data_IF_861101465554
#
_entry.id   IF_861101465554
#
_cell.length_a   1.000
_cell.length_b   1.000
_cell.length_c   1.000
_cell.angle_alpha   90.00
_cell.angle_beta   90.00
_cell.angle_gamma   90.00
#
_symmetry.space_group_name_H-M   'P 1'
#
loop_
_entity.id
_entity.type
_entity.pdbx_description
1 polymer ?
#
# COMPACT_ATOMS: atom_id res chain seq x y z
N UNK A 1 -0.35 20.28 35.01
CA UNK A 1 0.25 18.96 34.30
C UNK A 1 0.43 19.14 32.88
N UNK A 2 1.78 19.20 32.29
CA UNK A 2 1.50 19.42 31.31
C UNK A 2 1.24 18.42 30.06
N UNK A 3 0.08 18.35 29.42
CA UNK A 3 -0.26 17.59 28.47
C UNK A 3 0.64 17.51 27.44
N UNK A 4 1.91 15.84 27.35
CA UNK A 4 2.17 16.11 26.37
C UNK A 4 1.68 15.19 25.02
N UNK A 5 1.79 16.19 23.98
CA UNK A 5 1.07 15.96 22.51
C UNK A 5 1.06 14.55 22.43
N UNK A 6 0.34 13.85 22.44
CA UNK A 6 0.29 12.34 22.11
C UNK A 6 0.41 12.31 20.51
N UNK A 7 1.70 11.89 20.15
CA UNK A 7 1.66 11.63 18.65
C UNK A 7 1.35 10.61 18.23
N UNK A 8 0.41 10.99 16.97
CA UNK A 8 -0.65 9.46 16.46
C UNK A 8 0.33 8.56 16.59
N UNK A 9 -0.58 7.20 16.95
CA UNK A 9 0.73 5.90 16.78
C UNK A 9 1.18 5.74 15.09
N UNK A 10 2.01 5.14 14.75
CA UNK A 10 2.64 5.52 13.88
C UNK A 10 1.94 4.20 12.48
N UNK A 11 0.95 3.72 13.37
CA UNK A 11 -0.10 3.37 12.35
C UNK A 11 -1.34 3.90 11.85
N UNK A 12 -1.32 4.52 12.53
CA UNK A 12 -2.59 5.90 12.54
C UNK A 12 -2.10 7.13 10.91
N UNK A 13 -0.71 7.19 11.21
CA UNK A 13 -0.13 8.52 10.27
C UNK A 13 0.50 7.57 9.12
N UNK A 14 0.46 6.14 8.70
CA UNK A 14 0.62 5.28 7.57
C UNK A 14 -0.88 4.77 7.14
N UNK A 15 -2.08 5.12 8.12
CA UNK A 15 -3.05 4.99 7.66
C UNK A 15 -3.74 5.79 6.83
N UNK A 16 -3.04 7.09 7.17
CA UNK A 16 -3.95 8.47 6.35
C UNK A 16 -3.10 8.45 5.07
N UNK A 17 -1.69 8.23 4.48
CA UNK A 17 -1.07 7.76 3.47
C UNK A 17 -1.37 6.63 2.82
N UNK A 18 -2.05 5.58 3.31
CA UNK A 18 -2.96 4.43 2.32
C UNK A 18 -3.77 5.04 2.00
N UNK A 19 -4.60 5.73 2.66
CA UNK A 19 -5.74 6.62 2.10
C UNK A 19 -5.68 7.22 1.16
N UNK A 20 -4.78 8.12 1.19
CA UNK A 20 -3.75 9.24 0.22
C UNK A 20 -3.76 8.98 -0.97
N UNK A 21 -3.25 7.63 -0.58
CA UNK A 21 -2.61 6.65 -1.96
C UNK A 21 -3.95 5.87 -2.97
N UNK A 22 -5.12 5.55 -2.10
CA UNK A 22 -6.07 5.23 -2.78
C UNK A 22 -7.11 5.98 -3.39
N UNK A 23 -7.09 7.32 -2.72
CA UNK A 23 -7.33 8.80 -3.64
C UNK A 23 -6.80 9.19 -4.85
N UNK A 24 -5.44 8.71 -4.87
CA UNK A 24 -4.36 9.03 -5.93
C UNK A 24 -4.85 8.26 -7.09
N UNK A 25 -4.96 7.25 -6.51
CA UNK A 25 -5.04 5.69 -7.71
C UNK A 25 -6.61 6.01 -8.34
N UNK A 26 -7.58 6.67 -7.26
CA UNK A 26 -9.04 6.93 -8.39
C UNK A 26 -8.96 7.62 -9.22
N UNK A 27 -8.12 8.62 -9.26
CA UNK A 27 -7.67 9.89 -10.41
C UNK A 27 -7.10 9.48 -11.44
N UNK A 28 -6.38 8.51 -11.17
CA UNK A 28 -5.25 8.17 -12.39
C UNK A 28 -5.76 7.59 -13.86
N UNK A 29 -5.46 8.59 -14.79
CA UNK A 29 -6.61 8.73 -15.90
C UNK A 29 -6.00 7.81 -16.85
N UNK A 30 -5.21 6.81 -16.68
CA UNK A 30 -4.70 5.92 -17.55
C UNK A 30 -4.82 4.48 -17.56
N UNK A 31 -5.88 4.20 -15.93
CA UNK A 31 -6.40 3.11 -15.52
C UNK A 31 -7.88 3.54 -15.74
N UNK A 32 -8.10 1.99 -16.10
CA UNK A 32 -10.27 2.06 -16.12
C UNK A 32 -10.18 1.84 -14.91
N UNK A 33 -11.96 2.84 -14.90
CA UNK A 33 -12.08 3.42 -14.06
C UNK A 33 -12.80 1.96 -12.81
N UNK A 34 -12.74 0.73 -13.52
CA UNK A 34 -12.89 -0.35 -12.60
C UNK A 34 -11.64 -0.82 -11.97
N UNK A 35 -10.58 -0.71 -12.81
CA UNK A 35 -9.74 -1.04 -12.01
C UNK A 35 -9.18 -0.12 -11.03
N UNK A 36 -9.41 1.03 -11.29
CA UNK A 36 -9.14 2.14 -10.12
C UNK A 36 -9.85 1.93 -9.00
N UNK A 37 -10.89 1.50 -9.34
CA UNK A 37 -12.02 1.52 -7.98
C UNK A 37 -11.07 0.48 -7.37
N UNK A 38 -11.07 -0.93 -8.13
CA UNK A 38 -10.30 -2.20 -7.39
C UNK A 38 -9.32 -1.77 -6.21
N UNK A 39 -8.25 -1.25 -7.39
CA UNK A 39 -6.60 -0.72 -6.69
C UNK A 39 -6.93 0.20 -5.58
N UNK A 40 -7.93 0.96 -4.89
CA UNK A 40 -7.93 2.19 -4.37
C UNK A 40 -8.82 1.16 -3.22
N UNK A 41 -9.58 0.26 -3.32
CA UNK A 41 -10.49 -0.39 -2.53
C UNK A 41 -9.65 -1.49 -1.48
N UNK A 42 -8.31 -1.55 -2.83
CA UNK A 42 -7.73 -2.62 -2.00
C UNK A 42 -6.72 -1.90 -0.46
N UNK A 43 -6.21 -0.89 -1.67
CA UNK A 43 -5.03 -0.04 -0.38
C UNK A 43 -5.59 0.42 0.50
N UNK A 44 -7.14 0.31 0.72
CA UNK A 44 -8.36 1.23 2.12
C UNK A 44 -8.16 -0.41 2.81
N UNK A 45 -8.59 -1.25 2.19
CA UNK A 45 -8.60 -2.45 2.88
C UNK A 45 -7.47 -2.94 3.62
N UNK A 46 -6.04 -2.30 2.73
CA UNK A 46 -4.91 -2.52 3.69
C UNK A 46 -4.38 -1.88 4.73
N UNK A 47 -5.23 -0.57 4.40
CA UNK A 47 -4.41 0.61 5.69
C UNK A 47 -5.62 -0.20 6.97
N UNK A 48 -7.27 -0.48 6.66
CA UNK A 48 -7.77 -0.66 7.75
C UNK A 48 -6.82 -2.30 8.55
N UNK A 49 -6.54 -3.39 7.83
CA UNK A 49 -5.72 -3.86 7.89
C UNK A 49 -4.75 -3.78 8.52
N UNK A 50 -3.93 -3.06 8.93
CA UNK A 50 -3.12 -2.24 9.47
C UNK A 50 -3.30 -2.24 10.79
N UNK A 51 -4.51 -0.74 10.63
CA UNK A 51 -5.08 -0.38 12.19
C UNK A 51 -5.32 -1.99 12.90
N UNK A 52 -5.69 -3.04 12.55
CA UNK A 52 -6.60 -4.37 13.39
C UNK A 52 -5.15 -5.56 13.72
N UNK A 53 -3.92 -4.75 13.36
CA UNK A 53 -3.07 -6.01 12.70
C UNK A 53 -2.02 -5.67 13.94
N UNK A 54 -1.20 -6.14 15.20
CA UNK A 54 -0.67 -6.00 16.06
C UNK A 54 1.35 -6.42 15.69
N UNK A 55 1.23 -6.02 14.36
CA UNK A 55 2.64 -5.69 13.33
C UNK A 55 3.71 -4.46 14.18
N UNK A 56 4.91 -4.59 13.79
CA UNK A 56 5.82 -4.18 14.14
C UNK A 56 5.61 -3.34 13.33
N UNK A 57 6.21 -2.01 14.07
CA UNK A 57 6.50 -0.55 12.92
C UNK A 57 7.38 -0.34 12.40
N UNK A 58 8.73 -1.39 12.27
CA UNK A 58 8.98 -1.12 11.01
C UNK A 58 8.63 -1.89 9.95
N UNK A 59 7.78 -3.12 10.32
CA UNK A 59 7.23 -3.90 8.70
C UNK A 59 6.39 -2.93 8.27
N UNK A 60 5.37 -2.29 8.81
CA UNK A 60 4.30 -1.58 8.61
C UNK A 60 5.03 -0.41 7.71
N UNK A 61 6.25 0.24 8.49
CA UNK A 61 6.88 1.43 7.59
C UNK A 61 7.28 0.66 6.26
N UNK A 62 7.94 -0.78 6.05
CA UNK A 62 8.54 -1.06 4.99
C UNK A 62 7.29 -1.37 4.10
N UNK A 63 6.20 -1.65 4.64
CA UNK A 63 4.81 -2.20 3.77
C UNK A 63 4.42 -0.56 2.97
N UNK A 64 4.16 0.44 4.10
CA UNK A 64 4.03 1.68 3.19
C UNK A 64 5.07 2.00 2.58
N UNK A 65 6.18 2.18 2.31
CA UNK A 65 7.30 2.54 1.14
C UNK A 65 6.88 1.93 0.25
N UNK A 66 7.37 0.71 0.31
CA UNK A 66 6.84 -0.07 -1.01
C UNK A 66 5.17 0.22 -1.41
N UNK A 67 4.24 0.50 -1.15
CA UNK A 67 2.69 1.24 -1.81
C UNK A 67 3.12 2.40 -1.78
N UNK A 68 3.80 3.39 -1.51
CA UNK A 68 3.88 4.17 -1.87
C UNK A 68 4.55 4.48 -3.39
N UNK A 69 5.64 3.70 -3.28
CA UNK A 69 6.97 3.58 -4.45
C UNK A 69 5.58 2.76 -5.69
N UNK A 70 5.11 1.85 -5.04
CA UNK A 70 3.94 1.19 -6.55
C UNK A 70 2.69 2.78 -6.73
N UNK A 71 2.04 3.23 -6.14
CA UNK A 71 0.92 4.35 -6.36
C UNK A 71 1.91 5.38 -7.26
N UNK A 72 3.52 5.92 -6.69
CA UNK A 72 3.61 6.58 -7.81
C UNK A 72 4.35 6.25 -8.96
N UNK A 73 4.46 4.59 -9.54
CA UNK A 73 4.86 4.02 -10.43
C UNK A 73 3.37 3.97 -11.55
N UNK A 74 2.48 3.81 -10.63
CA UNK A 74 1.18 3.66 -11.72
C UNK A 74 0.44 5.38 -11.62
N UNK A 75 1.02 6.48 -10.99
CA UNK A 75 0.85 7.64 -11.07
C UNK A 75 1.37 7.68 -12.43
N UNK A 76 2.95 7.96 -12.30
CA UNK A 76 3.89 8.48 -13.57
C UNK A 76 3.97 7.24 -14.51
N UNK A 77 2.76 7.71 -15.79
CA UNK A 77 3.25 7.12 -16.95
C UNK A 77 4.56 6.85 -17.47
N UNK A 78 5.08 5.77 -17.79
CA UNK A 78 5.83 5.30 -18.61
C UNK A 78 7.33 5.10 -18.55
N UNK A 79 7.77 4.73 -17.17
CA UNK A 79 8.97 3.97 -16.87
C UNK A 79 8.75 2.87 -16.76
N UNK A 80 8.71 1.92 -18.09
CA UNK A 80 8.77 0.37 -18.25
C UNK A 80 9.85 -0.38 -17.19
N UNK A 81 10.00 -1.15 -15.98
CA UNK A 81 10.24 -0.96 -15.19
C UNK A 81 10.42 -0.56 -13.34
N UNK A 82 9.65 0.82 -13.66
CA UNK A 82 9.38 1.17 -12.45
C UNK A 82 8.67 0.62 -11.37
N UNK A 83 7.41 0.26 -12.16
CA UNK A 83 5.82 -0.85 -11.55
C UNK A 83 6.73 -1.91 -11.09
N UNK A 84 7.08 -2.83 -12.06
CA UNK A 84 8.17 -4.18 -11.98
C UNK A 84 8.89 -4.29 -10.12
N UNK A 85 9.82 -3.31 -10.54
CA UNK A 85 11.01 -3.02 -9.63
C UNK A 85 10.08 -2.73 -8.10
N UNK A 86 8.60 -1.81 -8.20
CA UNK A 86 8.24 -1.71 -7.17
C UNK A 86 7.34 -2.93 -7.05
N UNK A 87 6.42 -3.58 -7.32
CA UNK A 87 6.39 -4.91 -7.53
C UNK A 87 7.13 -5.89 -6.30
N UNK A 88 8.44 -6.46 -7.08
CA UNK A 88 9.38 -6.62 -6.32
C UNK A 88 9.59 -6.59 -4.89
N UNK A 89 9.80 -5.18 -4.64
CA UNK A 89 10.34 -4.65 -3.68
C UNK A 89 9.04 -4.85 -2.74
N UNK A 90 7.39 -4.80 -2.97
CA UNK A 90 5.88 -5.14 -2.28
C UNK A 90 6.07 -6.40 -1.91
N UNK A 91 6.43 -7.36 -2.87
CA UNK A 91 6.53 -8.92 -2.34
C UNK A 91 7.28 -9.61 -1.51
N UNK A 92 8.45 -8.45 -1.35
CA UNK A 92 9.78 -8.72 -0.17
C UNK A 92 9.13 -8.35 0.78
N UNK A 93 8.70 -7.08 0.97
CA UNK A 93 7.72 -7.05 2.25
C UNK A 93 6.74 -7.73 2.63
N UNK A 94 6.15 -8.25 1.80
CA UNK A 94 5.19 -9.19 1.91
C UNK A 94 5.23 -10.36 2.65
N UNK A 95 6.37 -11.42 2.04
CA UNK A 95 7.46 -12.15 2.70
C UNK A 95 7.55 -12.58 4.54
N UNK A 96 8.12 -10.50 4.42
CA UNK A 96 8.30 -10.63 6.03
C UNK A 96 7.29 -10.39 6.62
N UNK A 97 5.89 -9.93 6.53
CA UNK A 97 5.05 -10.03 7.37
C UNK A 97 3.79 -11.13 7.56
N UNK A 98 3.87 -11.86 5.99
CA UNK A 98 3.17 -13.36 6.03
C UNK A 98 3.16 -14.13 7.33
N UNK A 99 4.50 -14.21 8.23
CA UNK A 99 4.49 -14.91 9.34
C UNK A 99 3.79 -14.91 10.66
N UNK A 100 3.56 -13.16 10.00
CA UNK A 100 3.05 -12.71 11.33
C UNK A 100 1.67 -12.09 10.97
N UNK A 101 1.41 -11.08 9.77
CA UNK A 101 -0.60 -10.88 9.51
C UNK A 101 -0.38 -11.50 8.07
N UNK A 102 -0.79 -13.02 8.02
CA UNK A 102 -0.90 -13.39 7.03
C UNK A 102 -2.63 -13.08 6.00
N UNK A 103 -3.74 -12.02 7.22
CA UNK A 103 -4.12 -11.23 6.36
C UNK A 103 -3.74 -10.06 5.33
N UNK A 104 -2.85 -9.45 6.15
CA UNK A 104 -2.09 -8.51 5.61
C UNK A 104 -1.45 -8.83 3.98
N UNK A 105 -0.33 -9.62 4.63
CA UNK A 105 0.44 -10.58 3.28
C UNK A 105 -0.44 -11.03 2.47
N UNK A 106 -1.72 -11.62 2.14
CA UNK A 106 -2.86 -11.82 1.67
C UNK A 106 -3.16 -10.70 0.42
N UNK A 107 -3.69 -9.54 1.44
CA UNK A 107 -4.30 -8.31 0.50
C UNK A 107 -2.80 -7.27 -0.15
N UNK A 108 -2.19 -7.20 0.22
CA UNK A 108 -0.90 -6.72 -0.36
C UNK A 108 -0.50 -8.16 -1.68
N UNK A 109 -0.26 -9.15 -1.59
CA UNK A 109 -0.11 -9.69 -2.70
C UNK A 109 -1.18 -9.88 -3.89
N UNK A 110 -2.59 -9.84 -3.55
CA UNK A 110 -3.57 -9.11 -4.15
C UNK A 110 -3.18 -8.34 -5.32
N UNK A 111 -2.97 -6.86 -4.10
CA UNK A 111 -2.45 -5.68 -4.92
C UNK A 111 -1.17 -5.69 -6.19
N UNK A 112 -0.40 -6.60 -5.63
CA UNK A 112 0.69 -6.62 -6.91
C UNK A 112 -0.09 -7.76 -7.92
N UNK A 113 -0.30 -8.81 -7.88
CA UNK A 113 -1.21 -9.27 -8.81
C UNK A 113 -2.58 -8.50 -9.38
N UNK A 114 -2.86 -7.62 -9.23
CA UNK A 114 -3.84 -6.89 -10.31
C UNK A 114 -3.46 -5.84 -10.69
N UNK A 115 -1.34 -5.18 -10.37
CA UNK A 115 -0.93 -4.08 -10.99
C UNK A 115 -0.19 -5.12 -11.95
N UNK A 116 0.23 -5.93 -11.82
CA UNK A 116 0.58 -6.96 -13.26
C UNK A 116 -0.34 -7.19 -14.51
N UNK A 117 -1.52 -8.02 -13.83
CA UNK A 117 -2.51 -7.84 -14.71
C UNK A 117 -2.85 -6.54 -15.73
N UNK A 118 -2.56 -5.39 -14.93
CA UNK A 118 -3.56 -4.42 -15.84
C UNK A 118 -2.07 -3.98 -16.29
N UNK A 119 -0.96 -4.84 -16.77
CA UNK A 119 0.07 -4.71 -18.31
C UNK A 119 0.86 -3.15 -17.86
N UNK A 120 0.84 -2.29 -16.72
CA UNK A 120 1.60 -0.98 -16.31
C UNK A 120 2.65 -1.22 -16.06
#
# INVERSE_FOLDING_TARGET
MPETPSQPPATEQVQAHLHAIARLLRETRHVGPEAQALLADLVDELGNALASADVPNEEVARLTECTTHLAQAVQEEGQPGMLEAAEERLEHAVLAVETKAPVLAGLTRRLAEMLSNLGI
#
